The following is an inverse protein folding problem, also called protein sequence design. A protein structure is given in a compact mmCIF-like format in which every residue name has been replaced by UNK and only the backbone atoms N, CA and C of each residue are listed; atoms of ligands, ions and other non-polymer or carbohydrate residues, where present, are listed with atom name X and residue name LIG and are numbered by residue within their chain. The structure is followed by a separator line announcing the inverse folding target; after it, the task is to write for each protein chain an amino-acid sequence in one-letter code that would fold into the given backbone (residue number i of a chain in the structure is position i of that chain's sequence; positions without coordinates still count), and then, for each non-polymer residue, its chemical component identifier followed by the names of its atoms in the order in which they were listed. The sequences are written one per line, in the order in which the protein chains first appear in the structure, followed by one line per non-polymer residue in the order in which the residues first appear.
data_IF_528281479539
#
_entry.id   IF_528281479539
#
_cell.length_a   1.000
_cell.length_b   1.000
_cell.length_c   1.000
_cell.angle_alpha   90.00
_cell.angle_beta   90.00
_cell.angle_gamma   90.00
#
_symmetry.space_group_name_H-M   'P 1'
#
loop_
_entity.id
_entity.type
_entity.pdbx_description
1 polymer ?
#
# COMPACT_ATOMS: atom_id res chain seq x y z
N UNK A 1 -14.85 4.10 19.72
CA UNK A 1 -13.43 3.93 19.59
C UNK A 1 -12.85 3.27 18.23
N UNK A 2 -13.60 2.59 17.13
CA UNK A 2 -13.24 2.32 16.17
C UNK A 2 -12.32 3.28 15.29
N UNK A 3 -12.88 4.56 15.29
CA UNK A 3 -12.29 5.56 14.33
C UNK A 3 -10.24 6.00 15.01
N UNK A 4 -10.60 5.47 16.33
CA UNK A 4 -9.30 6.05 16.93
C UNK A 4 -8.04 5.05 16.39
N UNK A 5 -8.73 3.52 16.36
CA UNK A 5 -7.70 2.39 16.00
C UNK A 5 -7.29 2.49 14.66
N UNK A 6 -8.52 3.03 13.71
CA UNK A 6 -8.21 2.98 12.23
C UNK A 6 -7.08 4.43 12.07
N UNK A 7 -7.43 5.52 12.83
CA UNK A 7 -6.31 6.57 12.80
C UNK A 7 -5.28 6.33 13.42
N UNK A 8 -4.94 5.31 14.03
CA UNK A 8 -3.62 4.97 14.82
C UNK A 8 -2.51 3.98 13.87
N UNK A 9 -3.06 3.20 13.34
CA UNK A 9 -3.24 1.94 12.51
C UNK A 9 -2.68 2.92 11.09
N UNK A 10 -3.15 3.69 10.93
CA UNK A 10 -3.01 4.43 9.47
C UNK A 10 -1.70 4.97 10.04
N UNK A 11 -1.63 6.07 11.09
CA UNK A 11 -0.54 6.40 11.62
C UNK A 11 1.16 5.25 11.41
N UNK A 12 0.66 4.45 11.82
CA UNK A 12 1.65 3.16 12.13
C UNK A 12 2.23 2.73 10.89
N UNK A 13 1.28 2.74 9.49
CA UNK A 13 1.64 2.42 8.53
C UNK A 13 2.63 4.17 7.83
N UNK A 14 2.40 5.18 8.06
CA UNK A 14 2.95 6.20 7.71
C UNK A 14 4.58 6.12 7.93
N UNK A 15 4.89 5.93 9.33
CA UNK A 15 6.21 5.56 10.03
C UNK A 15 6.68 4.33 9.38
N UNK A 16 5.98 3.51 9.46
CA UNK A 16 6.70 2.17 8.37
C UNK A 16 7.09 3.02 6.79
N UNK A 17 6.21 3.32 6.10
CA UNK A 17 6.22 3.74 4.81
C UNK A 17 8.16 4.52 5.09
N UNK A 18 7.95 5.54 5.70
CA UNK A 18 8.77 6.24 5.94
C UNK A 18 10.22 5.71 6.45
N UNK A 19 10.32 4.95 7.43
CA UNK A 19 11.27 3.75 7.27
C UNK A 19 11.90 2.82 6.45
N UNK A 20 11.04 2.45 6.04
CA UNK A 20 11.40 1.64 4.77
C UNK A 20 11.69 2.15 3.45
N UNK A 21 11.60 3.66 3.17
CA UNK A 21 12.11 4.56 2.42
C UNK A 21 13.82 4.67 2.46
N UNK A 22 13.84 4.93 4.19
CA UNK A 22 14.87 5.33 4.59
C UNK A 22 15.83 4.37 4.79
N UNK A 23 15.22 2.96 4.82
CA UNK A 23 16.33 1.72 4.69
C UNK A 23 16.72 1.36 3.20
N UNK A 24 15.49 1.98 2.54
CA UNK A 24 16.27 1.63 0.73
C UNK A 24 17.22 2.23 0.64
N UNK A 25 17.80 3.59 1.26
CA UNK A 25 18.48 4.28 0.46
C UNK A 25 19.88 3.76 0.79
N UNK A 26 20.06 2.77 1.96
CA UNK A 26 20.80 2.65 2.14
C UNK A 26 21.73 1.34 1.05
N UNK A 27 21.33 0.28 0.80
CA UNK A 27 21.38 -1.00 -0.12
C UNK A 27 21.52 -0.34 -1.64
N UNK A 28 20.73 0.52 -2.16
CA UNK A 28 21.03 1.56 -3.13
C UNK A 28 21.86 2.41 -3.59
N UNK A 29 22.26 3.61 -2.47
CA UNK A 29 23.33 4.05 -2.27
C UNK A 29 24.92 2.72 -2.13
N UNK A 30 24.70 2.03 -2.04
CA UNK A 30 26.07 1.25 -1.77
C UNK A 30 26.09 0.27 -3.24
N UNK A 31 25.18 0.00 -3.49
CA UNK A 31 24.95 -0.57 -5.42
C UNK A 31 25.76 0.49 -5.82
N UNK A 32 25.44 2.19 -6.29
CA UNK A 32 25.72 3.07 -6.99
C UNK A 32 27.08 3.24 -6.87
N UNK A 33 27.48 3.48 -4.89
CA UNK A 33 29.48 3.38 -4.41
C UNK A 33 29.92 2.24 -5.13
N UNK A 34 29.62 0.90 -5.11
CA UNK A 34 30.17 -0.27 -5.29
C UNK A 34 30.30 -0.23 -7.10
N UNK A 35 29.77 0.74 -7.59
CA UNK A 35 29.61 0.22 -9.18
C UNK A 35 30.58 1.71 -9.68
N UNK A 36 30.44 2.50 -9.22
CA UNK A 36 31.49 3.84 -9.77
C UNK A 36 32.62 4.03 -8.95
N UNK A 37 33.30 3.74 -8.05
CA UNK A 37 34.12 3.29 -7.34
C UNK A 37 35.03 2.64 -7.09
N UNK A 38 34.65 0.97 -7.55
CA UNK A 38 35.60 -0.25 -7.29
C UNK A 38 36.28 -0.12 -5.56
N UNK A 39 36.20 0.57 -4.85
CA UNK A 39 36.81 0.75 -3.93
C UNK A 39 35.80 -0.14 -2.46
N UNK A 40 35.00 -0.51 -3.57
CA UNK A 40 33.61 -1.22 -2.20
C UNK A 40 33.75 -2.52 -3.28
N UNK A 41 33.52 -3.98 -2.77
CA UNK A 41 33.59 -5.04 -3.78
C UNK A 41 31.48 -5.03 -4.02
N UNK A 42 31.04 -5.35 -4.60
CA UNK A 42 29.48 -5.36 -5.30
C UNK A 42 29.25 -6.28 -4.35
N UNK A 43 28.38 -5.86 -3.65
CA UNK A 43 27.46 -7.06 -2.27
C UNK A 43 26.54 -7.23 -3.40
N UNK A 44 26.22 -8.64 -4.04
CA UNK A 44 25.08 -9.14 -4.77
C UNK A 44 24.04 -9.23 -3.63
N UNK A 45 23.67 -9.56 -2.90
CA UNK A 45 22.76 -9.95 -1.90
C UNK A 45 21.80 -7.96 -1.58
N UNK A 46 22.76 -7.01 -1.82
CA UNK A 46 22.08 -5.55 -1.85
C UNK A 46 21.27 -5.32 -2.93
N UNK A 47 21.35 -6.26 -4.01
CA UNK A 47 20.20 -5.90 -4.72
C UNK A 47 19.14 -6.28 -4.48
N UNK A 48 18.86 -7.53 -3.95
CA UNK A 48 17.24 -8.37 -3.57
C UNK A 48 16.86 -7.80 -2.54
N UNK A 49 18.23 -7.48 -1.55
CA UNK A 49 17.69 -6.35 -0.46
C UNK A 49 17.19 -5.12 -0.65
N UNK A 50 17.09 -4.36 -1.28
CA UNK A 50 16.84 -2.85 -2.14
C UNK A 50 15.19 -3.42 -2.82
N UNK A 51 15.41 -4.19 -4.36
CA UNK A 51 14.01 -5.27 -4.04
C UNK A 51 12.80 -5.65 -3.11
N UNK A 52 13.15 -6.05 -1.69
CA UNK A 52 12.44 -5.79 -0.86
C UNK A 52 11.78 -4.66 -0.22
N UNK A 53 12.56 -3.39 0.08
CA UNK A 53 12.51 -2.29 0.66
C UNK A 53 11.50 -2.12 -0.83
N UNK A 54 11.95 -1.59 -1.56
CA UNK A 54 11.48 -1.25 -2.93
C UNK A 54 9.63 -1.54 -2.72
N UNK A 55 9.16 -3.02 -3.14
CA UNK A 55 8.19 -3.83 -2.78
C UNK A 55 7.41 -3.12 -1.51
N UNK A 56 8.24 -3.28 -0.43
CA UNK A 56 7.48 -3.18 0.84
C UNK A 56 6.93 -1.42 0.76
N UNK A 57 8.25 -0.09 0.04
CA UNK A 57 7.63 1.31 0.22
C UNK A 57 6.47 1.00 -0.62
N UNK A 58 6.37 0.64 -2.25
CA UNK A 58 5.29 0.65 -3.04
C UNK A 58 3.52 -0.06 -2.07
N UNK A 59 3.98 -0.81 -1.21
CA UNK A 59 2.35 -1.53 -0.70
C UNK A 59 2.12 -0.79 0.12
N UNK A 60 2.98 -0.29 1.12
CA UNK A 60 2.82 0.51 2.34
C UNK A 60 2.40 2.37 1.67
N UNK A 61 2.81 2.34 0.74
CA UNK A 61 2.18 4.08 0.19
C UNK A 61 1.13 3.79 -0.58
N UNK A 62 1.02 2.75 -1.20
CA UNK A 62 -0.73 2.64 -1.53
C UNK A 62 -1.53 2.10 -0.29
N UNK A 63 -1.21 2.03 0.84
CA UNK A 63 -2.12 1.43 1.84
C UNK A 63 -2.80 2.99 1.98
N UNK A 64 -1.09 4.23 2.54
CA UNK A 64 -1.28 4.73 2.98
C UNK A 64 -2.25 6.23 2.14
N UNK A 65 -2.13 5.79 0.90
CA UNK A 65 -2.78 6.80 -0.47
C UNK A 65 -4.06 6.62 -0.22
N UNK A 66 -4.68 5.18 0.04
CA UNK A 66 -6.31 5.06 0.09
C UNK A 66 -6.98 5.56 1.46
N UNK A 67 -6.28 5.43 2.38
CA UNK A 67 -6.21 5.93 3.67
C UNK A 67 -6.66 7.68 3.61
N UNK A 68 -5.60 8.72 2.85
CA UNK A 68 -5.82 9.84 2.79
C UNK A 68 -6.43 10.42 2.25
N UNK A 69 -7.38 8.99 0.74
CA UNK A 69 -8.30 9.22 0.30
C UNK A 69 -8.26 10.23 -0.91
N UNK A 70 -6.67 10.14 -1.14
CA UNK A 70 -6.36 11.22 -2.25
C UNK A 70 -6.78 10.50 -3.63
N UNK A 71 -7.06 9.25 -4.25
CA UNK A 71 -7.16 8.63 -4.90
C UNK A 71 -9.01 8.89 -5.35
N UNK A 72 -9.19 9.52 -4.62
CA UNK A 72 -11.10 9.98 -5.17
C UNK A 72 -11.41 11.16 -4.96
N UNK A 73 -10.23 12.21 -5.19
CA UNK A 73 -10.69 14.02 -4.97
C UNK A 73 -10.10 13.45 -6.59
N UNK A 74 -11.27 13.81 -7.34
CA UNK A 74 -10.97 14.17 -8.66
C UNK A 74 -11.97 15.48 -8.82
N UNK A 75 -10.88 16.77 -8.47
CA UNK A 75 -12.14 17.88 -8.51
C UNK A 75 -12.07 18.58 -9.90
N UNK A 76 -12.11 17.38 -10.72
CA UNK A 76 -12.57 17.73 -12.31
C UNK A 76 -13.80 18.62 -12.70
N UNK A 77 -15.03 18.61 -11.54
CA UNK A 77 -16.17 19.54 -11.68
C UNK A 77 -16.10 20.41 -10.18
N UNK A 78 -15.93 21.77 -9.87
CA UNK A 78 -15.60 22.61 -9.01
C UNK A 78 -17.49 22.84 -8.42
N UNK A 79 -18.39 22.32 -9.51
CA UNK A 79 -19.60 23.19 -8.85
C UNK A 79 -20.88 21.90 -9.23
N UNK A 80 -20.39 20.53 -8.72
CA UNK A 80 -20.97 19.24 -8.30
C UNK A 80 -21.38 19.54 -7.05
N UNK A 81 -22.77 19.08 -6.95
CA UNK A 81 -23.35 19.10 -5.72
C UNK A 81 -22.86 17.70 -5.11
N UNK A 82 -23.37 17.90 -3.61
CA UNK A 82 -22.60 17.11 -2.68
C UNK A 82 -22.89 15.40 -2.68
N UNK A 83 -24.10 15.53 -3.05
CA UNK A 83 -24.65 14.21 -3.51
C UNK A 83 -23.84 13.55 -4.67
N UNK A 84 -23.67 13.87 -5.92
CA UNK A 84 -23.69 13.59 -7.32
C UNK A 84 -21.61 13.55 -7.11
N UNK A 85 -21.21 14.02 -5.93
CA UNK A 85 -19.74 13.94 -5.35
C UNK A 85 -19.19 12.56 -4.91
N UNK A 86 -20.65 12.41 -3.72
CA UNK A 86 -20.76 11.43 -3.01
C UNK A 86 -20.80 9.96 -3.95
N UNK A 87 -21.63 10.49 -4.81
CA UNK A 87 -22.06 9.04 -5.86
C UNK A 87 -21.31 8.35 -6.49
N UNK A 88 -20.10 9.49 -6.97
CA UNK A 88 -19.02 9.11 -7.84
C UNK A 88 -18.05 8.70 -6.86
N UNK A 89 -17.70 9.23 -5.63
CA UNK A 89 -16.65 8.51 -4.67
C UNK A 89 -17.28 6.93 -4.52
N UNK A 90 -18.57 6.48 -4.17
CA UNK A 90 -19.08 5.58 -4.24
C UNK A 90 -18.27 4.89 -5.50
N UNK A 91 -18.75 5.35 -6.41
CA UNK A 91 -18.45 4.24 -8.02
C UNK A 91 -16.74 3.72 -7.61
N UNK A 92 -16.30 4.64 -7.40
CA UNK A 92 -14.96 4.71 -7.39
C UNK A 92 -14.52 3.58 -6.08
N UNK A 93 -14.79 3.93 -5.12
CA UNK A 93 -14.63 2.59 -4.09
C UNK A 93 -14.94 1.42 -4.32
N UNK A 94 -16.43 1.26 -4.75
CA UNK A 94 -16.59 0.08 -5.28
C UNK A 94 -15.48 -0.49 -6.49
N UNK A 95 -14.65 0.05 -7.38
CA UNK A 95 -13.75 -0.73 -8.16
C UNK A 95 -12.62 -1.22 -7.15
N UNK A 96 -12.49 0.14 -6.39
CA UNK A 96 -11.07 -0.32 -5.29
C UNK A 96 -11.51 -1.25 -4.44
N UNK A 97 -12.37 -1.54 -4.13
CA UNK A 97 -12.82 -2.67 -3.09
C UNK A 97 -13.06 -3.90 -3.63
N UNK A 98 -13.38 -4.00 -5.14
CA UNK A 98 -13.40 -5.13 -6.14
C UNK A 98 -11.93 -5.66 -5.85
N UNK A 99 -10.97 -4.27 -6.19
CA UNK A 99 -9.45 -4.95 -6.36
C UNK A 99 -8.73 -5.16 -5.00
N UNK A 100 -9.04 -4.37 -4.28
CA UNK A 100 -9.16 -5.05 -2.70
C UNK A 100 -8.75 -6.48 -2.51
N UNK A 101 -10.39 -7.19 -2.87
CA UNK A 101 -10.71 -8.38 -2.62
C UNK A 101 -10.20 -9.21 -3.49
N UNK A 102 -9.88 -8.99 -4.73
CA UNK A 102 -8.04 -9.58 -5.79
C UNK A 102 -6.94 -9.60 -4.82
N UNK A 103 -6.43 -8.41 -4.42
CA UNK A 103 -5.19 -8.61 -4.07
C UNK A 103 -5.42 -9.54 -2.69
N UNK A 104 -6.30 -10.00 -1.82
CA UNK A 104 -6.47 -10.42 -0.60
C UNK A 104 -6.63 -11.95 -1.13
N UNK A 105 -7.90 -12.57 -2.03
CA UNK A 105 -7.51 -13.59 -2.38
C UNK A 105 -6.57 -14.21 -3.03
N UNK A 106 -6.08 -14.15 -4.58
CA UNK A 106 -4.72 -14.29 -5.09
C UNK A 106 -3.72 -13.94 -4.12
N UNK A 107 -3.84 -12.80 -3.82
CA UNK A 107 -2.37 -12.98 -2.18
C UNK A 107 -2.21 -13.48 -1.68
N UNK A 108 -3.17 -14.44 -0.97
CA UNK A 108 -3.07 -15.83 -0.20
C UNK A 108 -2.19 -16.61 -0.99
N UNK A 109 -2.64 -16.91 -1.93
CA UNK A 109 -2.40 -17.96 -2.77
C UNK A 109 -0.66 -17.68 -3.23
N UNK A 110 -0.52 -16.89 -3.50
CA UNK A 110 0.73 -15.89 -4.08
C UNK A 110 1.61 -16.06 -2.84
N UNK A 111 0.94 -15.96 -1.63
CA UNK A 111 2.06 -15.97 -0.53
C UNK A 111 2.45 -17.32 -0.31
N UNK A 112 1.30 -18.29 -0.20
CA UNK A 112 1.65 -19.78 -0.03
C UNK A 112 2.57 -19.96 -0.71
N UNK A 113 2.42 -19.94 -2.09
CA UNK A 113 2.74 -20.48 -3.30
C UNK A 113 4.89 -20.11 -2.67
N UNK A 114 5.24 -19.09 -2.10
CA UNK A 114 6.39 -18.54 -2.05
C UNK A 114 6.92 -18.99 -0.29
N UNK A 115 5.78 -19.88 0.41
CA UNK A 115 6.21 -20.16 1.77
C UNK A 115 7.73 -20.74 1.54
N UNK A 116 7.86 -22.21 0.86
CA UNK A 116 9.03 -22.78 1.17
C UNK A 116 10.40 -22.57 0.00
N UNK A 117 10.32 -20.99 -0.08
CA UNK A 117 10.85 -20.62 -1.43
C UNK A 117 12.34 -19.49 -0.47
N UNK A 118 13.03 -19.99 -1.12
CA UNK A 118 14.29 -18.46 -0.41
C UNK A 118 14.78 -18.08 -1.48
N UNK A 119 14.97 -16.28 -1.57
CA UNK A 119 15.71 -15.99 -2.48
C UNK A 119 16.83 -16.38 -2.65
N UNK A 120 18.15 -16.21 -3.90
CA UNK A 120 19.02 -16.65 -4.30
C UNK A 120 19.89 -16.06 -3.62
N UNK A 121 20.08 -14.92 -3.68
CA UNK A 121 21.30 -13.98 -2.90
C UNK A 121 21.76 -13.30 -1.86
N UNK A 122 20.16 -13.36 -1.08
CA UNK A 122 19.92 -12.81 0.38
C UNK A 122 19.31 -13.97 0.81
N UNK A 123 19.29 -14.90 0.26
CA UNK A 123 18.92 -16.31 1.64
C UNK A 123 17.56 -15.80 2.49
N UNK A 124 16.81 -14.99 1.96
CA UNK A 124 15.81 -14.36 2.35
C UNK A 124 14.38 -14.95 2.13
N UNK A 125 13.54 -15.73 3.31
CA UNK A 125 12.72 -16.17 3.04
C UNK A 125 11.28 -15.32 2.26
N UNK A 126 11.23 -15.56 0.86
CA UNK A 126 10.22 -15.07 -0.40
C UNK A 126 8.73 -14.65 -0.06
N UNK A 127 8.61 -15.52 1.01
CA UNK A 127 7.00 -15.11 1.65
C UNK A 127 6.62 -13.78 2.13
N UNK A 128 8.03 -13.32 2.69
CA UNK A 128 7.86 -12.06 3.43
C UNK A 128 7.51 -10.70 2.45
N UNK A 129 8.06 -10.93 1.27
CA UNK A 129 7.42 -10.11 0.27
C UNK A 129 6.36 -10.64 -0.09
N UNK A 130 5.62 -11.31 -0.31
CA UNK A 130 4.70 -11.47 -1.10
C UNK A 130 3.60 -11.56 0.50
N UNK A 131 3.70 -11.71 1.06
CA UNK A 131 2.57 -11.47 2.51
C UNK A 131 2.14 -9.80 2.41
N UNK A 132 2.90 -9.25 1.55
CA UNK A 132 2.89 -7.45 1.36
C UNK A 132 1.16 -7.22 0.23
N UNK A 133 0.99 -7.75 -0.57
CA UNK A 133 -0.29 -8.28 -1.57
C UNK A 133 -1.59 -8.49 -0.41
N UNK A 134 -1.88 -9.67 0.14
CA UNK A 134 -3.28 -9.77 0.95
C UNK A 134 -3.41 -8.90 2.20
N UNK A 135 -2.04 -8.25 2.55
CA UNK A 135 -1.93 -7.38 3.70
C UNK A 135 -3.02 -5.86 3.13
N UNK A 136 -1.80 -5.70 2.17
CA UNK A 136 -3.01 -4.38 1.19
C UNK A 136 -4.06 -4.24 0.75
N UNK A 137 -4.37 -5.01 0.41
CA UNK A 137 -5.95 -5.75 -0.04
C UNK A 137 -6.91 -5.87 1.32
N UNK A 138 -6.27 -6.31 2.48
CA UNK A 138 -7.14 -6.44 3.69
C UNK A 138 -7.08 -4.86 4.38
N UNK A 139 -6.30 -4.36 3.93
CA UNK A 139 -6.08 -2.67 4.68
C UNK A 139 -6.98 -1.77 3.81
N UNK A 140 -7.12 -1.93 2.68
CA UNK A 140 -7.90 -1.47 1.27
C UNK A 140 -9.05 -0.98 1.59
N UNK A 141 -9.69 -2.71 1.52
CA UNK A 141 -11.20 -3.71 2.42
C UNK A 141 -11.64 -2.10 3.57
N UNK A 142 -10.76 -2.48 4.66
CA UNK A 142 -10.78 -1.63 5.66
C UNK A 142 -10.94 0.09 5.69
N UNK A 143 -10.29 0.62 4.36
CA UNK A 143 -9.92 2.09 4.71
C UNK A 143 -11.11 2.08 3.18
N UNK A 144 -11.00 1.90 2.24
CA UNK A 144 -11.84 2.13 1.13
C UNK A 144 -13.51 2.01 1.49
N UNK A 145 -14.15 0.80 2.45
CA UNK A 145 -14.64 0.18 3.47
C UNK A 145 -15.51 1.68 3.99
N UNK A 146 -14.81 2.19 4.96
CA UNK A 146 -15.31 3.05 5.91
C UNK A 146 -15.30 4.63 5.15
N UNK A 147 -14.46 4.63 3.95
CA UNK A 147 -14.73 6.17 3.35
C UNK A 147 -16.38 5.49 2.67
N UNK A 148 -16.55 4.42 1.81
CA UNK A 148 -17.72 4.39 1.33
C UNK A 148 -18.98 4.24 2.33
N UNK A 149 -18.79 4.10 3.05
CA UNK A 149 -20.07 4.39 4.54
C UNK A 149 -19.96 5.28 4.65
N UNK A 150 -19.21 6.19 4.60
CA UNK A 150 -19.59 7.13 5.43
C UNK A 150 -20.01 8.21 4.01
N UNK A 151 -19.57 8.20 2.97
CA UNK A 151 -20.45 8.75 1.60
C UNK A 151 -21.88 7.75 1.45
N UNK A 152 -22.03 6.46 1.93
CA UNK A 152 -23.32 5.58 1.92
C UNK A 152 -24.61 6.82 2.97
N UNK A 153 -23.87 7.59 3.89
CA UNK A 153 -24.69 7.79 4.81
C UNK A 153 -25.05 9.80 4.03
N UNK A 154 -24.27 9.64 3.59
CA UNK A 154 -24.23 11.43 3.25
C UNK A 154 -25.38 11.10 2.18
N UNK A 155 -25.49 10.01 1.13
CA UNK A 155 -26.41 9.96 0.31
C UNK A 155 -28.04 9.49 1.18
N UNK A 156 -28.10 9.03 1.95
CA UNK A 156 -29.47 8.56 2.55
C UNK A 156 -29.89 9.77 3.57
N UNK A 157 -28.68 10.42 4.23
CA UNK A 157 -29.62 11.57 4.85
C UNK A 157 -30.16 12.84 4.30
N UNK A 158 -29.64 12.83 2.90
CA UNK A 158 -30.31 13.33 2.09
C UNK A 158 -29.54 15.33 1.97
N UNK A 159 -28.92 15.36 1.32
CA UNK A 159 -27.43 16.78 1.96
C UNK A 159 -29.02 17.54 2.09
N UNK A 160 -28.37 18.22 3.70
CA UNK A 160 -28.99 19.76 3.85
C UNK A 160 -27.48 20.09 3.94
#
# INVERSE_FOLDING_TARGET
MFGKIIHWYGTLLSWLLAASVAILIFPVSLQIFSRYTELIPSYIWTEEMARFFFIWSIMLGAMVGIREGTHFVVDLWPSMNARAQAALRLVSAAFVLAFAAVFVWWGIDFTRFAFNRISELAELPLWVIHVAWPLTGATWLVFAGEHAWNDLRILARGGT
#
